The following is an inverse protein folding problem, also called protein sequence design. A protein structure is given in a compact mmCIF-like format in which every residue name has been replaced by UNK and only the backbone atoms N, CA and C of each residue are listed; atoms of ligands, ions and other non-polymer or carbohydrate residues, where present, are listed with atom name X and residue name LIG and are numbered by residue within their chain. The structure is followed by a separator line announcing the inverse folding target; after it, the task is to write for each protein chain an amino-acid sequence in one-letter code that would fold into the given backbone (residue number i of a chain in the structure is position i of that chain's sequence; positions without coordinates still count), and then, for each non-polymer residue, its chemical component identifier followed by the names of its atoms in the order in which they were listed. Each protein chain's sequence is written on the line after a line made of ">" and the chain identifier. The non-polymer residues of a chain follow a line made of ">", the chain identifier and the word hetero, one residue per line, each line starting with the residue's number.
data_IF_877146879834
#
_entry.id   IF_877146879834
#
_cell.length_a   1.000
_cell.length_b   1.000
_cell.length_c   1.000
_cell.angle_alpha   90.00
_cell.angle_beta   90.00
_cell.angle_gamma   90.00
#
_symmetry.space_group_name_H-M   'P 1'
#
loop_
_entity.id
_entity.type
_entity.pdbx_description
1 polymer ?
#
# COMPACT_ATOMS: atom_id res chain seq x y z
N UNK A 1 29.28 -23.89 32.63
CA UNK A 1 28.82 -22.06 32.72
C UNK A 1 28.76 -21.39 31.85
N UNK A 2 27.50 -21.05 31.96
CA UNK A 2 27.15 -20.55 31.01
C UNK A 2 27.36 -19.02 30.51
N UNK A 3 28.12 -18.65 29.56
CA UNK A 3 28.43 -17.14 29.58
C UNK A 3 27.41 -16.33 29.82
N UNK A 4 28.27 -14.80 29.72
CA UNK A 4 27.00 -13.71 29.72
C UNK A 4 25.93 -14.13 28.18
N UNK A 5 24.77 -13.29 28.83
CA UNK A 5 23.90 -13.27 27.46
C UNK A 5 24.32 -12.19 27.04
N UNK A 6 23.82 -12.26 25.16
CA UNK A 6 24.37 -11.20 24.36
C UNK A 6 23.89 -9.73 24.59
N UNK A 7 22.98 -9.35 25.17
CA UNK A 7 22.71 -7.82 25.91
C UNK A 7 23.59 -7.96 26.89
N UNK A 8 23.92 -8.41 27.40
CA UNK A 8 25.02 -7.79 28.76
C UNK A 8 26.46 -7.80 28.27
N UNK A 9 26.85 -8.27 27.01
CA UNK A 9 27.89 -7.90 26.32
C UNK A 9 28.02 -6.66 26.04
N UNK A 10 29.13 -6.04 25.59
CA UNK A 10 29.43 -4.78 25.05
C UNK A 10 28.58 -4.99 23.81
N UNK A 11 28.79 -5.50 23.02
CA UNK A 11 28.45 -5.55 21.46
C UNK A 11 26.90 -6.08 21.53
N UNK A 12 25.72 -6.41 22.02
CA UNK A 12 24.70 -6.31 22.64
C UNK A 12 24.21 -4.76 22.71
N UNK A 13 24.56 -4.84 23.97
CA UNK A 13 24.30 -2.92 23.90
C UNK A 13 24.27 -2.42 22.95
N UNK A 14 24.93 -2.14 22.53
CA UNK A 14 25.67 -1.33 20.86
C UNK A 14 24.34 -1.41 19.84
N UNK A 15 24.41 -3.00 19.85
CA UNK A 15 23.28 -3.58 18.72
C UNK A 15 22.01 -3.12 19.27
N UNK A 16 21.62 -2.71 20.73
CA UNK A 16 19.87 -3.14 21.27
C UNK A 16 19.86 -0.87 20.98
N UNK A 17 21.09 -0.18 21.36
CA UNK A 17 20.98 0.75 21.06
C UNK A 17 20.97 1.61 20.00
N UNK A 18 21.65 0.89 18.72
CA UNK A 18 21.80 1.57 17.38
C UNK A 18 21.49 0.93 16.19
N UNK A 19 21.82 -0.41 16.35
CA UNK A 19 20.74 -1.16 15.01
C UNK A 19 19.40 -1.20 15.49
N UNK A 20 19.08 -1.57 16.85
CA UNK A 20 17.51 -1.81 16.80
C UNK A 20 16.71 -0.82 16.09
N UNK A 21 17.28 0.29 16.59
CA UNK A 21 16.33 1.79 16.44
C UNK A 21 16.60 1.74 15.07
N UNK A 22 17.61 1.69 14.52
CA UNK A 22 17.78 1.73 12.80
C UNK A 22 16.81 1.03 11.97
N UNK A 23 16.47 -0.44 12.39
CA UNK A 23 16.04 -0.85 11.79
C UNK A 23 14.22 -0.79 11.86
N UNK A 24 14.11 -0.79 13.21
CA UNK A 24 12.94 0.25 13.58
C UNK A 24 12.43 1.25 12.31
N UNK A 25 13.34 1.99 12.46
CA UNK A 25 12.89 3.19 11.12
C UNK A 25 12.81 2.68 10.12
N UNK A 26 13.66 1.70 9.48
CA UNK A 26 13.31 1.21 7.93
C UNK A 26 12.41 0.48 7.35
N UNK A 27 11.94 -0.43 9.25
CA UNK A 27 10.48 -1.09 9.04
C UNK A 27 9.47 -0.16 8.68
N UNK A 28 9.33 1.16 9.85
CA UNK A 28 8.32 1.98 9.21
C UNK A 28 8.72 2.77 7.72
N UNK A 29 9.49 2.96 7.75
CA UNK A 29 9.64 3.61 6.24
C UNK A 29 9.09 2.71 5.07
N UNK A 30 9.11 1.63 5.64
CA UNK A 30 8.93 0.12 4.77
C UNK A 30 7.14 0.46 4.26
N UNK A 31 6.79 -0.03 5.64
CA UNK A 31 5.15 0.32 5.96
C UNK A 31 4.72 1.61 4.98
N UNK A 32 5.26 2.74 4.85
CA UNK A 32 4.82 4.35 4.75
C UNK A 32 4.76 3.67 2.96
N UNK A 33 5.91 3.50 2.30
CA UNK A 33 6.14 3.20 0.91
C UNK A 33 5.04 2.15 0.61
N UNK A 34 4.49 1.14 1.22
CA UNK A 34 3.64 0.33 1.17
C UNK A 34 1.92 0.63 1.02
N UNK A 35 2.06 1.53 1.70
CA UNK A 35 0.69 2.25 1.80
C UNK A 35 0.15 3.17 0.87
N UNK A 36 1.85 3.91 0.85
CA UNK A 36 1.64 4.63 -0.66
C UNK A 36 0.81 4.05 -2.05
N UNK A 37 1.98 2.68 -1.85
CA UNK A 37 1.94 2.44 -3.37
C UNK A 37 0.12 1.75 -3.57
N UNK A 38 -0.19 1.35 -2.38
CA UNK A 38 -1.81 0.57 -2.33
C UNK A 38 -2.71 1.98 -2.54
N UNK A 39 -2.40 2.88 -2.03
CA UNK A 39 -3.28 3.94 -2.25
C UNK A 39 -3.28 4.79 -3.78
N UNK A 40 -2.21 4.33 -4.71
CA UNK A 40 -1.91 4.83 -5.59
C UNK A 40 -2.59 3.71 -6.79
N UNK A 41 -2.59 2.52 -6.63
CA UNK A 41 -3.18 0.87 -6.86
C UNK A 41 -4.60 1.79 -6.83
N UNK A 42 -5.31 1.95 -5.97
CA UNK A 42 -6.66 2.46 -5.19
C UNK A 42 -7.04 3.37 -6.30
N UNK A 43 -6.46 4.19 -7.00
CA UNK A 43 -6.80 5.54 -7.95
C UNK A 43 -6.68 4.57 -9.05
N UNK A 44 -5.47 4.22 -9.38
CA UNK A 44 -5.83 3.68 -10.95
C UNK A 44 -6.81 2.71 -11.05
N UNK A 45 -7.42 2.22 -10.01
CA UNK A 45 -8.85 0.73 -10.34
C UNK A 45 -10.22 1.74 -10.42
N UNK A 46 -10.13 3.09 -9.80
CA UNK A 46 -11.26 3.62 -9.08
C UNK A 46 -11.58 4.50 -10.83
N UNK A 47 -10.36 4.96 -11.62
CA UNK A 47 -10.16 5.68 -12.65
C UNK A 47 -10.08 4.91 -13.51
N UNK A 48 -10.25 3.48 -13.55
CA UNK A 48 -10.62 2.30 -14.53
C UNK A 48 -12.19 2.06 -14.99
N UNK A 49 -12.80 2.20 -13.68
CA UNK A 49 -14.28 2.32 -13.70
C UNK A 49 -14.74 2.75 -13.61
N UNK A 50 -14.55 3.84 -13.77
CA UNK A 50 -15.02 5.40 -13.96
C UNK A 50 -14.80 5.53 -15.89
N UNK A 51 -13.92 5.41 -16.28
CA UNK A 51 -13.62 5.02 -17.76
C UNK A 51 -14.60 4.42 -18.83
N UNK A 52 -15.25 2.85 -17.49
CA UNK A 52 -15.83 1.81 -18.27
C UNK A 52 -17.49 1.90 -18.21
N UNK A 53 -17.99 3.30 -17.56
CA UNK A 53 -18.94 3.70 -16.99
C UNK A 53 -19.15 4.35 -18.74
N UNK A 54 -19.66 4.00 -19.84
CA UNK A 54 -20.02 4.44 -20.80
C UNK A 54 -21.33 5.27 -20.74
N UNK A 55 -21.81 6.69 -21.04
CA UNK A 55 -23.32 6.90 -21.20
C UNK A 55 -24.19 5.81 -21.79
N UNK A 56 -24.88 5.16 -20.80
CA UNK A 56 -26.29 4.83 -22.06
C UNK A 56 -27.27 5.86 -22.42
N UNK A 57 -26.64 6.49 -23.59
CA UNK A 57 -27.78 6.71 -24.33
C UNK A 57 -29.43 6.49 -24.30
N UNK A 58 -29.82 7.14 -24.03
CA UNK A 58 -31.23 6.62 -24.25
C UNK A 58 -31.67 6.56 -24.89
N UNK A 59 -31.55 5.11 -25.33
CA UNK A 59 -32.06 4.82 -26.92
C UNK A 59 -33.71 5.76 -27.07
N UNK A 60 -33.57 6.86 -27.84
CA UNK A 60 -35.51 6.91 -28.34
C UNK A 60 -35.84 5.74 -29.07
N UNK A 61 -36.40 4.84 -28.75
CA UNK A 61 -37.75 4.34 -29.76
C UNK A 61 -38.65 5.03 -30.18
N UNK A 62 -38.10 6.12 -31.31
CA UNK A 62 -39.12 6.99 -31.91
C UNK A 62 -39.66 5.88 -32.94
N UNK A 63 -40.85 5.24 -33.02
CA UNK A 63 -41.91 5.37 -34.00
C UNK A 63 -41.86 4.32 -34.91
N UNK A 64 -41.70 2.92 -35.14
CA UNK A 64 -42.10 2.37 -36.02
C UNK A 64 -43.64 2.55 -36.65
N UNK A 65 -43.78 3.45 -37.77
CA UNK A 65 -45.11 2.78 -38.64
C UNK A 65 -44.71 3.83 -39.99
N UNK A 66 -44.93 2.78 -41.01
CA UNK A 66 -45.31 3.03 -42.20
C UNK A 66 -46.99 2.77 -42.28
N UNK A 67 -47.28 2.20 -43.81
CA UNK A 67 -46.98 2.60 -44.80
C UNK A 67 -47.48 3.96 -45.28
#
# INVERSE_FOLDING_TARGET
>A
MTGPAFFQTHMGQRFYEGTMPQLVRQLTRLNDNLERLVAVAEQFAKEKEASSAEPVHPITTEGSEGP
#
